data_IF_675808869230
#
_entry.id   IF_675808869230
#
_cell.length_a   1.000
_cell.length_b   1.000
_cell.length_c   1.000
_cell.angle_alpha   90.00
_cell.angle_beta   90.00
_cell.angle_gamma   90.00
#
_symmetry.space_group_name_H-M   'P 1'
#
loop_
_entity.id
_entity.type
_entity.pdbx_description
1 polymer ?
#
# COMPACT_ATOMS: atom_id res chain seq x y z
N UNK A 1 20.09 3.83 -3.04
CA UNK A 1 20.67 2.31 -2.79
C UNK A 1 20.01 1.57 -4.04
N UNK A 2 18.24 1.34 -4.07
CA UNK A 2 17.27 0.71 -5.05
C UNK A 2 17.78 1.24 -6.55
N UNK A 3 17.64 2.34 -6.94
CA UNK A 3 17.87 3.30 -8.09
C UNK A 3 19.07 2.89 -8.42
N UNK A 4 20.29 3.02 -7.62
CA UNK A 4 21.96 2.98 -8.28
C UNK A 4 22.27 1.61 -8.07
N UNK A 5 21.40 0.08 -8.19
CA UNK A 5 21.32 -1.30 -8.28
C UNK A 5 20.65 -1.68 -9.59
N UNK A 6 19.85 -0.88 -9.74
CA UNK A 6 18.81 -0.80 -11.27
C UNK A 6 19.41 -0.14 -12.30
N UNK A 7 20.58 0.96 -12.12
CA UNK A 7 21.70 1.33 -13.08
C UNK A 7 22.80 0.33 -13.25
N UNK A 8 23.22 -0.42 -12.32
CA UNK A 8 23.95 -1.61 -11.79
C UNK A 8 23.75 -2.53 -13.17
N UNK A 9 22.27 -2.65 -13.45
CA UNK A 9 21.52 -3.61 -14.16
C UNK A 9 21.30 -5.05 -12.88
N UNK A 10 21.38 -4.62 -11.64
CA UNK A 10 20.97 -5.25 -10.63
C UNK A 10 19.38 -5.55 -10.22
N UNK A 11 18.84 -6.08 -11.11
CA UNK A 11 17.55 -5.68 -11.14
C UNK A 11 16.27 -6.64 -9.63
N UNK A 12 17.11 -8.05 -10.09
CA UNK A 12 16.58 -8.84 -8.85
C UNK A 12 16.84 -8.29 -7.11
N UNK A 13 18.08 -7.80 -6.56
CA UNK A 13 17.98 -6.97 -5.85
C UNK A 13 17.43 -6.03 -5.64
N UNK A 14 17.38 -4.97 -6.64
CA UNK A 14 16.69 -4.13 -6.26
C UNK A 14 15.25 -3.73 -5.88
N UNK A 15 14.35 -4.76 -6.35
CA UNK A 15 13.59 -5.40 -6.18
C UNK A 15 13.07 -5.92 -4.60
N UNK A 16 14.07 -6.36 -4.42
CA UNK A 16 14.10 -7.00 -2.85
C UNK A 16 13.79 -6.17 -2.15
N UNK A 17 14.96 -4.57 -2.60
CA UNK A 17 14.71 -3.31 -1.51
C UNK A 17 13.48 -3.13 -1.39
N UNK A 18 12.67 -2.73 -2.78
CA UNK A 18 11.46 -2.39 -2.95
C UNK A 18 10.35 -3.20 -2.27
N UNK A 19 10.36 -4.56 -2.00
CA UNK A 19 9.33 -5.57 -1.50
C UNK A 19 9.46 -4.93 -0.12
N UNK A 20 11.22 -5.19 0.32
CA UNK A 20 11.19 -5.13 1.77
C UNK A 20 10.61 -3.71 2.60
N UNK A 21 10.72 -2.25 1.63
CA UNK A 21 10.47 -1.20 1.90
C UNK A 21 8.90 -1.20 1.54
N UNK A 22 7.92 -2.22 1.21
CA UNK A 22 6.76 -1.85 1.47
C UNK A 22 6.52 -1.00 -0.25
N UNK A 23 7.32 -0.92 -0.90
CA UNK A 23 6.73 0.09 -2.11
C UNK A 23 6.53 -0.43 -3.45
N UNK A 24 5.92 -0.29 -4.26
CA UNK A 24 5.58 -0.47 -5.34
C UNK A 24 5.01 0.50 -6.40
N UNK A 25 5.87 0.13 -7.83
CA UNK A 25 5.83 0.98 -8.79
C UNK A 25 4.83 0.15 -9.69
N UNK A 26 3.90 0.32 -10.56
CA UNK A 26 3.39 -0.57 -10.99
C UNK A 26 3.78 -0.45 -12.93
N UNK A 27 4.16 1.09 -13.33
CA UNK A 27 4.37 1.17 -14.30
C UNK A 27 5.85 0.86 -14.73
N UNK A 28 6.75 0.43 -13.75
CA UNK A 28 8.23 -0.07 -13.92
C UNK A 28 9.09 1.46 -13.77
N UNK A 29 8.22 2.62 -13.97
CA UNK A 29 9.11 4.02 -14.40
C UNK A 29 8.61 4.51 -12.47
N UNK A 30 9.69 4.99 -11.92
CA UNK A 30 9.34 5.91 -10.69
C UNK A 30 8.73 7.09 -10.86
N UNK A 31 8.87 7.48 -11.97
CA UNK A 31 8.61 9.24 -12.74
C UNK A 31 6.83 9.34 -12.77
N UNK A 32 6.55 8.24 -13.12
CA UNK A 32 4.84 7.43 -13.10
C UNK A 32 4.40 7.31 -11.59
N UNK A 33 5.24 7.64 -10.28
CA UNK A 33 5.45 7.80 -9.04
C UNK A 33 4.72 6.10 -8.30
N UNK A 34 5.47 6.18 -6.91
CA UNK A 34 5.22 5.10 -6.25
C UNK A 34 4.06 4.63 -4.81
N UNK A 35 3.47 3.85 -4.72
CA UNK A 35 2.62 3.46 -3.80
C UNK A 35 3.19 2.42 -2.58
N UNK A 36 2.46 2.38 -1.57
CA UNK A 36 3.08 2.43 -0.06
C UNK A 36 1.77 1.02 0.29
N UNK A 37 2.04 0.35 1.35
CA UNK A 37 0.61 -0.29 2.25
C UNK A 37 -0.45 0.15 2.38
N UNK A 38 0.28 1.52 2.60
CA UNK A 38 -1.13 2.29 3.35
C UNK A 38 -1.78 2.88 2.42
N UNK A 39 -1.82 2.60 0.69
CA UNK A 39 -2.16 3.09 -0.34
C UNK A 39 -1.78 4.40 -0.46
N UNK A 40 -0.94 5.26 -0.16
CA UNK A 40 -0.73 6.21 -0.34
C UNK A 40 -0.15 6.47 -1.85
N UNK A 41 -0.37 7.56 -2.42
CA UNK A 41 0.87 7.87 -4.24
C UNK A 41 1.76 8.35 -3.70
N UNK A 42 2.84 8.36 -3.95
CA UNK A 42 4.21 9.53 -4.22
C UNK A 42 4.24 9.40 -5.41
N UNK A 43 3.92 11.00 -6.15
CA UNK A 43 4.46 11.22 -7.07
C UNK A 43 5.97 12.07 -6.88
N UNK A 44 7.38 11.00 -7.30
CA UNK A 44 8.19 11.85 -7.62
C UNK A 44 9.00 12.47 -8.94
N UNK A 45 8.99 14.24 -8.55
CA UNK A 45 9.55 14.90 -10.02
C UNK A 45 10.67 14.05 -10.31
N UNK A 46 10.62 14.13 -11.51
CA UNK A 46 11.69 13.46 -12.48
C UNK A 46 13.20 14.31 -12.08
N UNK A 47 13.53 15.36 -11.65
CA UNK A 47 14.44 16.04 -11.39
C UNK A 47 15.31 15.80 -10.10
N UNK A 48 14.48 14.88 -9.71
CA UNK A 48 14.83 13.70 -8.46
C UNK A 48 15.38 12.77 -8.35
N UNK A 49 14.84 12.05 -9.85
CA UNK A 49 15.69 10.58 -10.34
C UNK A 49 16.27 10.50 -11.26
N UNK A 50 16.60 11.91 -12.42
CA UNK A 50 17.37 12.01 -12.49
C UNK A 50 18.99 12.91 -12.45
N UNK A 51 19.38 12.23 -13.06
CA UNK A 51 21.30 12.54 -12.77
C UNK A 51 21.45 13.86 -13.36
N UNK A 52 22.05 14.90 -12.47
CA UNK A 52 22.38 16.35 -12.74
C UNK A 52 23.11 16.54 -14.54
N UNK A 53 23.26 17.12 -15.38
CA UNK A 53 23.97 17.29 -16.40
C UNK A 53 24.60 18.03 -16.22
N UNK A 54 24.78 19.47 -15.35
CA UNK A 54 25.18 20.58 -15.08
C UNK A 54 25.82 20.55 -13.66
N UNK A 55 27.03 19.59 -13.52
CA UNK A 55 27.99 19.63 -12.70
C UNK A 55 29.38 19.65 -12.94
N UNK A 56 29.73 20.96 -12.53
CA UNK A 56 31.04 21.44 -12.91
C UNK A 56 31.68 20.79 -12.22
N UNK A 57 32.64 19.87 -12.07
CA UNK A 57 33.57 18.69 -11.84
C UNK A 57 35.14 19.66 -11.09
N UNK A 58 34.50 20.40 -10.13
CA UNK A 58 35.60 21.16 -9.58
C UNK A 58 37.18 19.87 -9.71
N UNK A 59 37.88 19.75 -9.99
CA UNK A 59 39.48 19.38 -9.47
C UNK A 59 39.49 19.51 -8.07
N UNK A 60 39.52 17.90 -7.45
CA UNK A 60 40.19 17.80 -5.87
C UNK A 60 39.23 17.85 -5.03
N UNK A 61 38.20 16.49 -4.33
CA UNK A 61 38.64 15.59 -3.41
C UNK A 61 38.04 14.51 -3.70
N UNK A 62 38.86 13.36 -3.99
CA UNK A 62 39.22 12.28 -3.70
C UNK A 62 38.62 12.04 -1.95
N UNK A 63 37.66 11.55 -1.92
CA UNK A 63 37.87 10.82 -0.54
C UNK A 63 37.07 9.73 -0.17
N UNK A 64 37.65 8.56 -0.63
CA UNK A 64 36.68 7.59 0.16
C UNK A 64 36.77 7.79 1.88
N UNK A 65 35.40 7.74 2.44
CA UNK A 65 35.25 7.61 4.10
C UNK A 65 34.56 6.52 4.18
N UNK A 66 35.03 5.47 4.43
CA UNK A 66 33.99 4.70 5.33
C UNK A 66 34.13 5.00 6.73
N UNK A 67 32.92 4.23 7.17
CA UNK A 67 32.77 4.79 8.78
C UNK A 67 31.79 3.63 9.28
N UNK A 68 32.24 2.60 10.25
CA UNK A 68 31.52 1.77 10.92
C UNK A 68 31.26 2.56 11.83
N UNK A 69 30.32 1.93 12.86
CA UNK A 69 29.79 1.72 13.97
C UNK A 69 28.30 2.48 14.47
N UNK A 70 27.41 1.98 15.22
CA UNK A 70 27.29 0.74 16.24
C UNK A 70 25.95 0.93 16.87
N UNK A 71 25.66 -0.50 17.06
CA UNK A 71 24.80 -1.15 17.79
C UNK A 71 23.84 -0.03 18.96
N UNK A 72 22.40 -0.10 19.75
CA UNK A 72 21.67 -1.43 19.51
C UNK A 72 20.42 -0.91 20.25
N UNK A 73 19.26 -1.50 20.12
CA UNK A 73 18.11 -1.20 21.07
C UNK A 73 16.55 -2.42 19.94
N UNK A 74 17.16 -4.38 20.72
CA UNK A 74 15.57 -4.88 20.92
C UNK A 74 15.03 -4.03 21.84
N UNK A 75 13.53 -4.12 21.96
CA UNK A 75 12.81 -4.99 22.95
C UNK A 75 11.38 -4.92 22.05
N UNK A 76 10.42 -6.27 22.31
CA UNK A 76 8.89 -6.34 21.78
C UNK A 76 8.07 -6.15 22.84
N UNK A 77 6.80 -5.94 22.07
CA UNK A 77 5.57 -6.45 23.10
C UNK A 77 4.93 -5.66 24.30
N UNK A 78 3.92 -5.03 24.29
CA UNK A 78 2.84 -5.90 24.72
C UNK A 78 1.10 -5.28 24.67
N UNK A 79 0.03 -5.97 24.52
CA UNK A 79 -1.03 -6.34 24.27
C UNK A 79 -1.55 -5.05 25.39
N UNK A 80 -2.71 -4.27 25.22
CA UNK A 80 -4.63 -4.81 25.71
C UNK A 80 -4.69 -3.20 26.05
N UNK A 81 -6.32 -3.06 25.47
CA UNK A 81 -7.33 -2.84 26.32
C UNK A 81 -8.68 -2.51 25.53
N UNK A 82 -9.29 -3.87 25.21
CA UNK A 82 -10.66 -4.14 24.85
C UNK A 82 -11.53 -2.77 25.45
N UNK A 83 -12.33 -2.43 24.53
CA UNK A 83 -14.34 -2.26 25.54
C UNK A 83 -14.64 -2.19 24.48
N UNK A 84 -16.45 -3.11 24.67
CA UNK A 84 -17.10 -3.27 23.59
C UNK A 84 -18.02 -2.17 23.16
N UNK A 85 -18.94 -2.07 22.34
CA UNK A 85 -19.94 -2.22 22.43
C UNK A 85 -20.59 -3.21 20.93
N UNK A 86 -21.57 -3.71 21.68
CA UNK A 86 -22.56 -4.68 20.61
C UNK A 86 -23.88 -3.83 20.01
N UNK A 87 -24.08 -4.39 18.90
CA UNK A 87 -25.16 -4.35 18.08
C UNK A 87 -25.38 -5.45 17.35
N UNK A 88 -26.21 -6.58 17.25
CA UNK A 88 -26.71 -7.39 16.86
C UNK A 88 -27.38 -6.73 15.01
N UNK A 89 -26.95 -8.45 14.51
CA UNK A 89 -27.43 -8.74 13.51
C UNK A 89 -27.16 -9.97 12.49
N UNK A 90 -28.21 -10.91 12.90
CA UNK A 90 -28.01 -12.58 12.58
C UNK A 90 -26.98 -13.18 11.54
N UNK A 91 -26.23 -13.49 11.39
CA UNK A 91 -25.64 -14.46 10.42
C UNK A 91 -24.39 -15.53 11.46
N UNK A 92 -24.51 -16.76 11.46
CA UNK A 92 -23.82 -17.70 12.30
C UNK A 92 -22.38 -17.65 11.35
N UNK A 93 -21.12 -16.50 11.03
CA UNK A 93 -19.82 -16.96 10.99
C UNK A 93 -19.31 -16.97 11.83
N UNK A 94 -17.91 -18.38 11.33
CA UNK A 94 -17.22 -18.50 12.43
C UNK A 94 -16.28 -17.77 12.63
N UNK A 95 -15.71 -17.23 14.06
CA UNK A 95 -15.13 -16.61 14.70
C UNK A 95 -13.63 -16.04 14.55
N UNK A 96 -13.25 -16.87 13.62
CA UNK A 96 -12.02 -16.69 12.88
C UNK A 96 -11.65 -16.30 11.40
N UNK A 97 -12.55 -16.23 11.09
CA UNK A 97 -12.54 -15.97 8.83
C UNK A 97 -12.68 -15.12 8.61
N UNK A 98 -13.10 -14.16 9.52
CA UNK A 98 -13.04 -12.58 8.70
C UNK A 98 -12.03 -11.39 9.06
N UNK A 99 -11.65 -10.73 8.30
CA UNK A 99 -10.42 -10.11 8.36
C UNK A 99 -11.15 -8.45 8.19
N UNK A 100 -10.61 -7.50 9.08
CA UNK A 100 -10.56 -5.66 8.93
C UNK A 100 -10.27 -5.41 8.00
N UNK A 101 -10.58 -5.13 6.29
CA UNK A 101 -10.45 -4.12 5.72
C UNK A 101 -10.73 -2.87 5.46
N UNK A 102 -9.69 -1.94 5.53
CA UNK A 102 -9.39 -0.64 5.98
C UNK A 102 -9.61 -0.05 4.13
N UNK A 103 -10.58 0.58 3.70
CA UNK A 103 -11.08 0.90 2.60
C UNK A 103 -10.58 2.70 1.65
N UNK A 104 -9.96 3.46 1.49
CA UNK A 104 -9.41 4.82 1.01
C UNK A 104 -10.35 5.22 0.26
N UNK A 105 -11.41 6.42 0.18
CA UNK A 105 -12.51 6.53 -0.90
C UNK A 105 -11.61 7.87 -1.88
N UNK A 106 -11.37 7.67 -3.18
CA UNK A 106 -11.01 8.59 -3.74
C UNK A 106 -12.02 10.17 -4.00
N UNK A 107 -13.15 9.72 -3.72
CA UNK A 107 -14.14 11.31 -3.76
C UNK A 107 -14.10 12.55 -2.91
N UNK A 108 -14.10 12.12 -1.64
CA UNK A 108 -14.21 12.93 -0.40
C UNK A 108 -12.84 13.34 0.44
N UNK A 109 -11.24 12.46 0.34
CA UNK A 109 -10.87 12.93 1.34
C UNK A 109 -10.60 13.41 2.58
N UNK A 110 -11.76 11.93 2.91
CA UNK A 110 -12.20 11.80 4.24
C UNK A 110 -11.80 10.35 5.02
N UNK A 111 -12.11 10.08 6.20
CA UNK A 111 -11.44 8.81 7.09
C UNK A 111 -11.92 7.40 6.07
N UNK A 112 -11.17 6.60 6.45
CA UNK A 112 -10.85 4.62 5.80
C UNK A 112 -12.58 4.70 6.13
N UNK A 113 -13.15 4.11 4.85
CA UNK A 113 -14.40 2.82 5.66
C UNK A 113 -13.49 1.77 6.10
N UNK A 114 -14.08 1.13 6.73
CA UNK A 114 -13.53 -0.43 7.51
C UNK A 114 -14.98 -0.96 7.41
N UNK A 115 -14.11 -1.88 6.41
CA UNK A 115 -15.15 -2.91 6.27
C UNK A 115 -14.72 -4.39 6.68
N UNK A 116 -15.90 -5.30 7.15
CA UNK A 116 -15.50 -6.28 8.18
C UNK A 116 -15.74 -7.20 6.82
N UNK A 117 -14.89 -8.12 6.31
CA UNK A 117 -14.72 -9.09 5.24
C UNK A 117 -14.58 -10.84 5.42
N UNK A 118 -15.06 -12.00 4.85
CA UNK A 118 -14.85 -13.38 5.26
C UNK A 118 -13.19 -13.03 4.68
N UNK A 119 -12.33 -13.95 4.68
CA UNK A 119 -11.31 -14.56 4.16
C UNK A 119 -11.13 -14.96 2.59
N UNK A 120 -12.67 -15.89 2.49
CA UNK A 120 -12.70 -16.83 1.16
C UNK A 120 -14.03 -15.91 0.39
N UNK A 121 -13.98 -14.46 1.22
CA UNK A 121 -15.13 -13.88 0.02
C UNK A 121 -14.24 -12.72 -1.04
N UNK A 122 -14.99 -12.54 -1.88
CA UNK A 122 -14.39 -11.92 -3.45
C UNK A 122 -14.70 -10.64 -3.35
N UNK A 123 -13.52 -10.08 -4.08
CA UNK A 123 -13.88 -7.97 -4.05
C UNK A 123 -14.99 -7.52 -4.37
N UNK A 124 -15.68 -8.01 -5.17
CA UNK A 124 -17.04 -7.54 -5.18
C UNK A 124 -18.32 -7.69 -4.25
N UNK A 125 -18.08 -8.78 -3.15
CA UNK A 125 -18.45 -8.17 -1.76
C UNK A 125 -18.38 -7.02 -1.30
N UNK A 126 -16.70 -7.18 -1.41
CA UNK A 126 -16.04 -5.97 -0.47
C UNK A 126 -16.39 -4.76 -1.45
N UNK A 127 -16.62 -3.97 -2.89
CA UNK A 127 -17.21 -2.99 -3.76
C UNK A 127 -18.65 -2.82 -2.97
N UNK A 128 -19.44 -3.54 -2.78
CA UNK A 128 -20.41 -3.88 -2.43
C UNK A 128 -20.86 -2.96 -1.16
N UNK A 129 -19.93 -3.31 0.10
CA UNK A 129 -20.43 -3.14 1.33
C UNK A 129 -19.69 -1.67 1.45
N UNK A 130 -18.31 -1.59 0.71
CA UNK A 130 -17.85 0.16 1.00
C UNK A 130 -19.06 0.69 -0.07
N UNK A 131 -19.77 0.70 -0.99
CA UNK A 131 -20.86 1.51 -1.47
C UNK A 131 -21.62 1.49 -0.68
N UNK A 132 -22.09 0.89 0.31
CA UNK A 132 -23.57 1.17 1.31
C UNK A 132 -22.62 2.38 2.48
N UNK A 133 -21.40 1.34 3.33
CA UNK A 133 -21.48 2.17 3.85
C UNK A 133 -20.72 3.85 3.64
N UNK A 134 -20.13 3.84 2.69
CA UNK A 134 -19.62 5.39 1.87
C UNK A 134 -21.49 6.06 1.61
N UNK A 135 -22.13 5.74 1.22
CA UNK A 135 -23.31 6.72 0.69
C UNK A 135 -23.54 6.58 -1.06
N UNK A 136 -22.56 5.97 -1.46
CA UNK A 136 -22.29 5.91 -2.70
C UNK A 136 -23.04 5.00 -4.02
N UNK A 137 -23.73 3.95 -3.09
CA UNK A 137 -25.01 3.20 -3.82
C UNK A 137 -25.81 3.79 -4.85
N UNK A 138 -25.73 3.16 -6.38
CA UNK A 138 -26.23 4.01 -7.01
C UNK A 138 -25.59 5.90 -7.77
N UNK A 139 -24.94 6.27 -7.04
CA UNK A 139 -23.97 7.12 -7.46
C UNK A 139 -22.82 7.14 -8.35
N UNK A 140 -22.25 5.73 -8.60
CA UNK A 140 -21.09 5.81 -9.30
C UNK A 140 -20.65 4.07 -9.54
N UNK A 141 -19.64 3.72 -10.41
CA UNK A 141 -18.84 2.41 -10.30
C UNK A 141 -18.20 2.50 -9.17
N UNK A 142 -17.59 1.77 -8.72
CA UNK A 142 -16.62 1.74 -7.39
C UNK A 142 -15.37 0.94 -8.09
N UNK A 143 -14.43 0.73 -8.05
CA UNK A 143 -13.31 -0.07 -8.38
C UNK A 143 -12.40 -0.18 -7.24
N UNK A 144 -11.99 -1.28 -6.55
CA UNK A 144 -10.93 -1.76 -5.75
C UNK A 144 -9.63 -1.16 -6.32
N UNK A 145 -8.84 -0.74 -5.72
CA UNK A 145 -7.02 -0.69 -6.15
C UNK A 145 -6.56 -0.71 -4.61
N UNK A 146 -4.91 -1.47 -4.91
CA UNK A 146 -4.16 -1.88 -4.03
C UNK A 146 -2.95 -2.14 -4.76
N UNK A 147 -2.02 -1.51 -4.30
CA UNK A 147 -0.48 -0.89 -4.06
C UNK A 147 -0.75 -0.75 -6.28
N UNK A 148 -1.39 0.11 -6.39
CA UNK A 148 -1.60 1.08 -7.74
C UNK A 148 -2.10 -0.35 -8.82
N UNK A 149 -2.77 -1.28 -8.23
CA UNK A 149 -3.17 -2.53 -9.01
C UNK A 149 -4.76 -2.73 -8.88
N UNK A 150 -5.39 -2.62 -9.95
CA UNK A 150 -7.02 -2.61 -9.77
C UNK A 150 -7.43 -4.20 -9.68
N UNK A 151 -8.15 -4.73 -8.14
CA UNK A 151 -8.11 -6.11 -8.13
C UNK A 151 -9.31 -6.46 -9.20
N UNK A 152 -9.39 -7.44 -9.41
CA UNK A 152 -10.51 -8.30 -9.94
C UNK A 152 -11.45 -8.73 -9.18
N UNK A 153 -12.69 -8.59 -9.74
CA UNK A 153 -14.02 -8.63 -8.72
C UNK A 153 -14.65 -9.62 -8.26
N UNK A 154 -13.85 -11.24 -9.20
CA UNK A 154 -14.17 -12.32 -9.06
C UNK A 154 -12.99 -13.29 -8.14
N UNK A 155 -12.10 -12.12 -7.31
CA UNK A 155 -10.98 -12.76 -6.65
C UNK A 155 -11.08 -12.89 -5.55
N UNK A 156 -10.43 -13.41 -4.67
CA UNK A 156 -10.52 -12.63 -2.90
C UNK A 156 -9.02 -11.58 -3.11
N UNK A 157 -9.45 -10.92 -1.87
CA UNK A 157 -8.49 -10.27 -1.30
C UNK A 157 -6.80 -10.73 -1.48
N UNK A 158 -6.68 -12.15 -0.56
CA UNK A 158 -5.26 -12.49 -0.19
C UNK A 158 -5.16 -13.28 -1.48
N UNK A 159 -5.99 -14.10 -2.34
CA UNK A 159 -5.14 -14.10 -3.76
C UNK A 159 -4.62 -13.40 -4.50
N UNK A 160 -4.91 -11.85 -4.76
CA UNK A 160 -4.49 -10.84 -5.32
C UNK A 160 -3.23 -10.10 -4.41
N UNK A 161 -2.26 -10.60 -3.54
CA UNK A 161 -1.64 -10.18 -2.27
C UNK A 161 -1.44 -9.30 -1.45
N UNK A 162 -2.82 -9.21 -1.29
CA UNK A 162 -3.38 -8.16 -0.03
C UNK A 162 -3.22 -8.65 1.14
N UNK A 163 -2.38 -7.94 2.06
CA UNK A 163 -2.04 -8.34 3.57
C UNK A 163 -2.96 -8.11 4.66
N UNK A 164 -3.27 -8.52 5.78
CA UNK A 164 -3.91 -7.73 6.83
C UNK A 164 -3.44 -7.01 7.01
N UNK A 165 -4.13 -5.56 7.65
CA UNK A 165 -3.33 -4.36 7.90
C UNK A 165 -3.08 -3.56 6.75
N UNK A 166 -3.23 -4.23 5.69
CA UNK A 166 -2.54 -3.25 4.59
C UNK A 166 -4.32 -2.53 4.16
N UNK A 167 -4.03 -1.52 3.70
CA UNK A 167 -5.48 -0.40 3.11
C UNK A 167 -5.34 -0.43 1.52
N UNK A 168 -7.00 -0.96 1.59
CA UNK A 168 -7.17 -0.32 -0.34
C UNK A 168 -7.61 0.40 -0.62
N UNK A 169 -7.71 1.17 -1.89
CA UNK A 169 -8.25 2.54 -2.55
C UNK A 169 -9.15 2.34 -3.24
N UNK A 170 -10.55 2.79 -2.68
CA UNK A 170 -11.71 2.76 -3.54
C UNK A 170 -11.88 3.74 -4.26
N UNK A 171 -11.51 3.82 -5.55
CA UNK A 171 -12.03 4.63 -6.94
C UNK A 171 -13.36 4.96 -7.10
N UNK A 172 -14.28 5.87 -6.97
CA UNK A 172 -15.55 6.26 -7.14
C UNK A 172 -15.72 6.98 -8.53
N UNK A 173 -16.29 6.58 -9.50
CA UNK A 173 -16.23 7.13 -10.85
C UNK A 173 -17.54 7.72 -10.75
N UNK A 174 -17.91 8.87 -11.17
CA UNK A 174 -19.19 9.34 -11.17
C UNK A 174 -19.95 8.98 -12.77
#
# INVERSE_FOLDING_TARGET
MAVSLLADGQVQNAQGILDASGVTIPTGDLANGAYDEMGNFYQIPEQVISDPVNLVLGSQHLAAGKTEGSKTGEETDEEEVERRREEKGKGVLKHGDSVKVRARLSDRGGPDVIVLLGKQQNVRVLIRRVQEEAGVIGKGKVKIAYLGKILKDGETLQAQGWREGHVVNALVFQ
#
